data_IF_174340752061
#
_entry.id   IF_174340752061
#
_cell.length_a   1.000
_cell.length_b   1.000
_cell.length_c   1.000
_cell.angle_alpha   90.00
_cell.angle_beta   90.00
_cell.angle_gamma   90.00
#
_symmetry.space_group_name_H-M   'P 1'
#
loop_
_entity.id
_entity.type
_entity.pdbx_description
1 polymer ?
#
# COMPACT_ATOMS: atom_id res chain seq x y z
N UNK A 1 -10.93 10.24 41.65
CA UNK A 1 -11.03 9.70 40.27
C UNK A 1 -10.39 9.92 39.20
N UNK A 2 -9.57 8.71 38.83
CA UNK A 2 -7.88 9.76 37.96
C UNK A 2 -8.27 9.97 36.55
N UNK A 3 -7.81 11.34 35.96
CA UNK A 3 -6.58 11.67 35.38
C UNK A 3 -7.16 10.94 33.67
N UNK A 4 -8.18 11.92 33.07
CA UNK A 4 -8.32 11.81 31.55
C UNK A 4 -6.75 12.08 30.76
N UNK A 5 -6.31 11.27 30.47
CA UNK A 5 -5.16 11.20 29.68
C UNK A 5 -5.08 11.94 28.16
N UNK A 6 -5.32 13.24 27.85
CA UNK A 6 -5.33 13.87 26.47
C UNK A 6 -4.52 13.26 25.66
N UNK A 7 -3.37 13.29 25.94
CA UNK A 7 -2.46 13.19 24.59
C UNK A 7 -2.22 11.46 25.01
N UNK A 8 -3.20 10.60 25.13
CA UNK A 8 -2.81 9.15 25.41
C UNK A 8 -2.97 8.80 23.88
N UNK A 9 -1.51 8.29 23.04
CA UNK A 9 -1.60 7.22 21.68
C UNK A 9 -2.52 6.31 21.80
N UNK A 10 -3.85 6.44 20.48
CA UNK A 10 -4.92 5.46 20.35
C UNK A 10 -3.86 3.92 20.20
N UNK A 11 -4.44 3.12 20.67
CA UNK A 11 -3.89 1.65 20.95
C UNK A 11 -4.36 1.11 19.06
N UNK A 12 -5.50 1.86 18.87
CA UNK A 12 -5.82 1.23 17.93
C UNK A 12 -6.49 2.31 17.08
N UNK A 13 -6.09 2.34 15.30
CA UNK A 13 -6.80 3.40 14.08
C UNK A 13 -7.56 3.80 14.33
N UNK A 14 -8.17 4.64 14.38
CA UNK A 14 -9.52 5.30 14.19
C UNK A 14 -10.13 4.44 12.86
N UNK A 15 -9.37 4.14 11.77
CA UNK A 15 -9.70 3.07 10.65
C UNK A 15 -10.39 1.99 11.09
N UNK A 16 -9.32 1.36 12.04
CA UNK A 16 -9.90 -0.18 12.68
C UNK A 16 -11.24 -0.05 13.35
N UNK A 17 -11.25 0.79 14.27
CA UNK A 17 -12.07 1.00 15.28
C UNK A 17 -13.61 1.27 14.13
N UNK A 18 -13.88 2.07 13.39
CA UNK A 18 -14.51 2.37 13.05
C UNK A 18 -14.81 1.75 11.63
N UNK A 19 -14.60 0.83 11.23
CA UNK A 19 -14.60 -0.21 9.51
C UNK A 19 -14.19 0.68 8.58
N UNK A 20 -13.38 2.21 8.90
CA UNK A 20 -13.33 2.77 7.64
C UNK A 20 -12.34 1.85 6.73
N UNK A 21 -12.03 1.38 5.81
CA UNK A 21 -11.35 0.66 4.57
C UNK A 21 -11.13 1.43 3.64
N UNK A 22 -10.13 2.92 3.72
CA UNK A 22 -9.99 3.65 2.43
C UNK A 22 -8.82 2.91 1.41
N UNK A 23 -8.38 1.88 1.98
CA UNK A 23 -7.60 1.30 1.14
C UNK A 23 -8.28 -0.27 0.45
N UNK A 24 -9.46 -0.38 0.91
CA UNK A 24 -10.17 -1.28 0.28
C UNK A 24 -10.53 -0.95 -1.39
N UNK A 25 -10.36 0.39 -1.58
CA UNK A 25 -11.21 0.25 -3.00
C UNK A 25 -9.96 0.18 -3.82
N UNK A 26 -8.56 0.01 -3.41
CA UNK A 26 -7.77 -0.06 -3.76
C UNK A 26 -7.98 -1.65 -4.26
N UNK A 27 -7.99 -2.24 -3.08
CA UNK A 27 -7.84 -4.16 -3.29
C UNK A 27 -8.44 -3.98 -4.13
N UNK A 28 -9.57 -3.64 -4.58
CA UNK A 28 -11.19 -4.01 -5.28
C UNK A 28 -10.16 -3.60 -6.96
N UNK A 29 -9.42 -2.34 -7.19
CA UNK A 29 -9.17 -2.03 -8.61
C UNK A 29 -8.40 -3.04 -8.54
N UNK A 30 -7.42 -3.39 -7.86
CA UNK A 30 -6.06 -3.88 -8.27
C UNK A 30 -6.67 -5.49 -8.33
N UNK A 31 -7.77 -5.98 -8.02
CA UNK A 31 -8.57 -7.56 -7.88
C UNK A 31 -8.77 -7.23 -9.89
N UNK A 32 -8.73 -6.58 -10.61
CA UNK A 32 -9.24 -6.37 -12.02
C UNK A 32 -8.10 -5.93 -12.91
N UNK A 33 -6.86 -5.76 -12.30
CA UNK A 33 -5.29 -6.05 -13.12
C UNK A 33 -5.06 -7.42 -13.25
N UNK A 34 -5.25 -7.68 -14.43
CA UNK A 34 -4.54 -8.94 -14.78
C UNK A 34 -2.79 -9.00 -14.74
N UNK A 35 -2.48 -9.46 -14.50
CA UNK A 35 -0.69 -9.34 -13.65
C UNK A 35 -0.09 -10.59 -14.04
N UNK A 36 -0.51 -11.84 -15.35
CA UNK A 36 -0.02 -12.70 -15.99
C UNK A 36 1.22 -12.39 -16.58
N UNK A 37 0.64 -11.33 -17.58
CA UNK A 37 1.92 -11.53 -18.40
C UNK A 37 3.67 -11.01 -17.20
N UNK A 38 3.49 -10.06 -16.16
CA UNK A 38 4.38 -10.10 -15.42
C UNK A 38 5.18 -10.93 -15.39
N UNK A 39 4.52 -12.12 -15.03
CA UNK A 39 5.26 -13.72 -14.28
C UNK A 39 6.16 -14.08 -15.36
N UNK A 40 6.21 -13.46 -16.58
CA UNK A 40 7.32 -14.01 -17.47
C UNK A 40 8.46 -12.94 -17.30
N UNK A 41 8.51 -11.60 -17.08
CA UNK A 41 9.56 -10.88 -16.39
C UNK A 41 10.47 -11.44 -14.95
N UNK A 42 9.59 -12.55 -14.20
CA UNK A 42 10.71 -13.36 -12.79
C UNK A 42 11.79 -13.78 -13.50
N UNK A 43 13.23 -13.90 -12.88
CA UNK A 43 14.29 -14.61 -13.44
C UNK A 43 14.13 -16.12 -13.06
N UNK A 44 14.63 -17.21 -14.08
CA UNK A 44 14.49 -18.55 -13.44
C UNK A 44 14.80 -18.98 -12.30
N UNK A 45 16.51 -18.00 -12.16
CA UNK A 45 17.23 -18.42 -11.25
C UNK A 45 17.78 -17.37 -10.11
N UNK A 46 17.95 -17.63 -8.96
CA UNK A 46 18.58 -16.47 -7.47
C UNK A 46 17.52 -16.10 -7.54
N UNK A 47 17.62 -14.61 -6.60
CA UNK A 47 16.32 -14.04 -5.62
C UNK A 47 15.54 -13.55 -6.88
N UNK A 48 14.67 -14.08 -6.72
CA UNK A 48 13.49 -12.77 -7.39
C UNK A 48 13.56 -11.34 -6.92
N UNK A 49 13.65 -10.85 -7.70
CA UNK A 49 13.43 -8.82 -7.90
C UNK A 49 12.51 -8.70 -6.52
N UNK A 50 12.10 -7.37 -6.48
CA UNK A 50 11.25 -6.77 -5.98
C UNK A 50 9.82 -7.12 -6.84
N UNK A 51 8.74 -7.52 -6.33
CA UNK A 51 7.71 -7.86 -6.87
C UNK A 51 6.84 -7.13 -8.08
N UNK A 52 7.17 -7.50 -9.48
CA UNK A 52 6.85 -6.35 -10.48
C UNK A 52 5.13 -5.94 -10.48
N UNK A 53 4.13 -6.94 -9.88
CA UNK A 53 2.99 -6.61 -9.67
C UNK A 53 3.15 -5.64 -8.42
N UNK A 54 3.47 -5.57 -7.78
CA UNK A 54 3.39 -4.36 -6.45
C UNK A 54 4.46 -3.25 -7.25
N UNK A 55 5.30 -3.16 -8.18
CA UNK A 55 5.38 -2.02 -8.99
C UNK A 55 4.82 -1.44 -9.71
N UNK A 56 3.58 -2.61 -10.41
CA UNK A 56 3.07 -1.90 -11.62
C UNK A 56 2.12 -1.30 -10.42
N UNK A 57 1.26 -1.83 -9.80
CA UNK A 57 0.31 -1.02 -8.14
C UNK A 57 0.46 -0.23 -7.89
N UNK A 58 1.77 0.31 -7.39
CA UNK A 58 2.73 1.25 -7.02
C UNK A 58 2.68 3.01 -7.87
N UNK A 59 2.55 2.04 -9.20
CA UNK A 59 2.56 2.96 -10.04
C UNK A 59 1.10 3.33 -10.88
N UNK A 60 -0.09 2.80 -10.62
CA UNK A 60 -1.37 2.75 -10.76
C UNK A 60 -1.42 3.69 -9.86
N UNK A 61 -1.52 3.40 -8.42
CA UNK A 61 -1.59 4.42 -7.93
C UNK A 61 -0.69 5.79 -7.96
N UNK A 62 0.17 6.03 -7.83
CA UNK A 62 0.61 7.29 -8.31
C UNK A 62 0.54 8.12 -9.49
N UNK A 63 -0.35 7.47 -10.77
CA UNK A 63 -1.16 7.85 -11.38
C UNK A 63 -2.47 8.49 -10.78
N UNK A 64 -3.44 7.55 -10.14
CA UNK A 64 -4.71 8.06 -9.37
C UNK A 64 -4.36 9.13 -8.48
N UNK A 65 -3.24 8.83 -7.89
CA UNK A 65 -3.29 10.12 -6.56
C UNK A 65 -2.66 11.39 -7.41
N UNK A 66 -2.34 11.65 -8.63
CA UNK A 66 -1.33 12.41 -8.99
C UNK A 66 0.03 13.19 -8.34
N UNK A 67 0.68 12.05 -8.15
CA UNK A 67 1.75 12.16 -6.98
C UNK A 67 2.54 12.50 -8.53
N UNK A 68 3.50 13.45 -8.61
CA UNK A 68 4.48 14.15 -9.63
C UNK A 68 5.70 13.26 -9.48
N UNK A 69 6.03 12.55 -8.42
CA UNK A 69 7.44 11.89 -8.15
C UNK A 69 7.65 11.07 -7.56
N UNK A 70 8.72 9.94 -8.21
CA UNK A 70 8.80 8.86 -7.53
C UNK A 70 9.74 8.72 -5.77
N UNK A 71 9.67 9.45 -5.61
CA UNK A 71 10.22 10.14 -4.12
C UNK A 71 8.90 10.32 -3.22
N UNK A 72 8.26 10.91 -3.56
CA UNK A 72 6.80 11.51 -2.98
C UNK A 72 6.12 9.58 -2.74
N UNK A 73 6.21 9.05 -3.71
CA UNK A 73 5.45 7.59 -3.66
C UNK A 73 6.25 6.90 -2.68
N UNK A 74 7.40 6.79 -2.68
CA UNK A 74 8.50 6.28 -1.66
C UNK A 74 7.92 6.71 -0.20
N UNK A 75 8.43 8.27 -0.30
CA UNK A 75 7.88 8.62 1.92
C UNK A 75 6.49 7.88 1.64
N UNK A 76 5.41 8.07 1.13
CA UNK A 76 4.10 7.84 1.32
C UNK A 76 3.71 5.93 1.51
N UNK A 77 4.27 5.29 0.82
CA UNK A 77 4.21 4.52 1.36
C UNK A 77 5.38 3.73 2.64
N UNK A 78 6.56 4.50 2.94
CA UNK A 78 7.17 4.53 4.26
C UNK A 78 6.03 4.81 5.46
N UNK A 79 5.53 6.10 5.19
CA UNK A 79 4.37 6.90 5.67
C UNK A 79 2.76 5.32 6.27
N UNK A 80 2.73 5.14 5.42
CA UNK A 80 1.49 4.27 5.25
C UNK A 80 1.98 2.39 4.74
N UNK A 81 2.63 1.75 5.75
CA UNK A 81 2.87 0.51 5.66
C UNK A 81 1.78 -0.37 5.55
N UNK A 82 0.59 -0.17 5.49
CA UNK A 82 -0.83 -0.73 5.03
C UNK A 82 -0.84 -1.00 3.87
N UNK A 83 -0.47 0.24 2.96
CA UNK A 83 -0.36 0.48 1.97
C UNK A 83 0.91 -0.14 0.70
N UNK A 84 1.50 -0.40 1.64
CA UNK A 84 2.92 -1.30 1.11
C UNK A 84 2.10 -2.73 0.81
N UNK A 85 1.76 -3.27 1.70
CA UNK A 85 1.09 -4.56 2.39
C UNK A 85 0.48 -4.80 1.46
N UNK A 86 -1.01 -3.91 0.77
CA UNK A 86 -2.07 -3.71 -0.86
C UNK A 86 -1.44 -4.03 -1.33
N UNK A 87 0.08 -3.00 -2.05
CA UNK A 87 0.66 -3.35 -3.45
C UNK A 87 1.63 -4.98 -3.43
N UNK A 88 1.17 -5.34 -2.36
CA UNK A 88 2.43 -6.45 -1.66
C UNK A 88 4.10 -6.89 -1.90
N UNK A 89 4.21 -5.14 -1.17
CA UNK A 89 5.89 -5.24 -1.10
C UNK A 89 6.42 -6.26 0.45
#
# INVERSE_FOLDING_TARGET
MNRFKANQKLLFRVETVFNLRPLEKYEILFSFLDTSPLEILYPSTGRPPIPYEALLKALVYKDIKNVSYLSDLVRELQDNPDLALVFGF
#
